data_IF_193034652206
#
_entry.id   IF_193034652206
#
_cell.length_a   1.000
_cell.length_b   1.000
_cell.length_c   1.000
_cell.angle_alpha   90.00
_cell.angle_beta   90.00
_cell.angle_gamma   90.00
#
_symmetry.space_group_name_H-M   'P 1'
#
loop_
_entity.id
_entity.type
_entity.pdbx_description
1 polymer ?
#
# COMPACT_ATOMS: atom_id res chain seq x y z
N UNK A 1 15.91 -14.37 -11.66
CA UNK A 1 16.42 -13.25 -11.75
C UNK A 1 15.32 -12.62 -13.01
N UNK A 2 14.87 -11.64 -12.73
CA UNK A 2 13.73 -10.65 -13.60
C UNK A 2 14.35 -9.03 -13.62
N UNK A 3 14.55 -8.40 -14.95
CA UNK A 3 15.31 -7.00 -15.24
C UNK A 3 14.00 -6.58 -16.27
N UNK A 4 12.72 -6.62 -16.11
CA UNK A 4 12.18 -6.43 -17.34
C UNK A 4 12.60 -7.57 -18.89
N UNK A 5 12.51 -6.48 -19.83
CA UNK A 5 12.61 -6.60 -21.23
C UNK A 5 12.64 -5.68 -21.92
N UNK A 6 13.12 -4.56 -21.33
CA UNK A 6 13.51 -3.11 -21.89
C UNK A 6 14.84 -2.62 -21.82
N UNK A 7 15.58 -2.14 -22.51
CA UNK A 7 17.11 -1.70 -22.63
C UNK A 7 16.95 -0.57 -21.08
N UNK A 8 16.25 0.26 -21.16
CA UNK A 8 15.91 1.10 -19.76
C UNK A 8 15.43 0.21 -18.45
N UNK A 9 14.62 -0.65 -19.12
CA UNK A 9 14.42 -1.19 -17.87
C UNK A 9 16.24 -2.45 -16.81
N UNK A 10 16.74 -2.53 -17.85
CA UNK A 10 18.34 -3.20 -17.43
C UNK A 10 18.95 -1.65 -16.82
N UNK A 11 18.88 -0.79 -17.31
CA UNK A 11 19.86 0.40 -16.85
C UNK A 11 19.55 0.64 -15.70
N UNK A 12 17.75 0.81 -14.90
CA UNK A 12 17.67 0.63 -13.68
C UNK A 12 18.06 -0.64 -12.40
N UNK A 13 17.61 -1.80 -13.01
CA UNK A 13 18.03 -2.73 -12.12
C UNK A 13 19.76 -2.93 -11.59
N UNK A 14 20.42 -2.44 -12.72
CA UNK A 14 21.52 -1.94 -12.81
C UNK A 14 22.36 -0.97 -12.26
N UNK A 15 21.78 -0.06 -11.60
CA UNK A 15 21.68 1.37 -10.55
C UNK A 15 23.15 2.12 -12.05
N UNK A 16 22.35 2.22 -13.27
CA UNK A 16 23.58 2.98 -14.09
C UNK A 16 23.01 4.67 -14.46
N UNK A 17 22.92 5.32 -13.71
CA UNK A 17 22.26 6.51 -14.02
C UNK A 17 22.25 7.09 -15.57
N UNK A 18 23.41 7.01 -16.05
CA UNK A 18 23.81 7.95 -17.10
C UNK A 18 23.81 6.69 -18.37
N UNK A 19 23.41 5.64 -18.10
CA UNK A 19 22.94 4.68 -19.34
C UNK A 19 21.46 5.16 -19.75
N UNK A 20 20.77 5.48 -18.24
CA UNK A 20 19.40 5.74 -18.07
C UNK A 20 18.98 6.97 -18.77
N UNK A 21 19.50 8.46 -18.41
CA UNK A 21 19.75 9.44 -18.97
C UNK A 21 20.14 9.60 -20.66
N UNK A 22 20.93 8.46 -21.18
CA UNK A 22 21.31 8.27 -22.63
C UNK A 22 19.96 8.03 -22.78
N UNK A 23 19.33 6.64 -22.80
CA UNK A 23 18.23 5.75 -22.81
C UNK A 23 17.10 7.08 -22.97
N UNK A 24 16.80 7.72 -22.36
CA UNK A 24 16.17 8.81 -21.82
C UNK A 24 16.13 9.84 -23.17
N UNK A 25 17.44 10.33 -23.35
CA UNK A 25 17.24 11.36 -24.86
C UNK A 25 17.62 10.59 -25.80
N UNK A 26 17.48 9.27 -25.86
CA UNK A 26 16.88 8.86 -27.22
C UNK A 26 15.59 8.58 -27.36
N UNK A 27 14.34 9.21 -26.25
CA UNK A 27 13.44 8.74 -26.59
C UNK A 27 12.74 7.32 -26.16
N UNK A 28 13.51 6.62 -25.12
CA UNK A 28 13.43 5.68 -24.53
C UNK A 28 11.73 5.54 -24.03
N UNK A 29 10.66 4.84 -24.25
CA UNK A 29 9.88 4.71 -23.51
C UNK A 29 9.55 4.49 -22.09
N UNK A 30 9.17 5.29 -21.03
CA UNK A 30 9.22 5.08 -19.76
C UNK A 30 8.39 4.18 -18.69
N UNK A 31 7.06 4.56 -19.55
CA UNK A 31 5.55 3.34 -19.50
C UNK A 31 5.55 2.38 -20.23
N UNK A 32 6.36 2.44 -21.09
CA UNK A 32 6.40 0.93 -21.79
C UNK A 32 5.99 -0.42 -20.36
N UNK A 33 5.49 -1.14 -20.87
CA UNK A 33 5.00 -2.47 -19.94
C UNK A 33 5.04 -3.50 -20.53
N UNK A 34 6.16 -4.56 -19.94
CA UNK A 34 6.76 -5.50 -20.19
C UNK A 34 5.36 -6.95 -20.44
N UNK A 35 6.25 -7.88 -20.31
CA UNK A 35 4.99 -9.08 -20.57
C UNK A 35 4.31 -9.35 -18.87
N UNK A 36 4.77 -8.92 -17.99
CA UNK A 36 4.02 -8.71 -16.44
C UNK A 36 3.59 -7.68 -16.46
N UNK A 37 3.43 -6.60 -17.72
CA UNK A 37 2.61 -5.76 -17.19
C UNK A 37 3.41 -4.18 -16.59
N UNK A 38 4.82 -4.83 -15.99
CA UNK A 38 5.70 -4.28 -15.27
C UNK A 38 5.84 -2.98 -15.96
N UNK A 39 5.91 -1.72 -15.21
CA UNK A 39 6.87 -0.40 -16.23
C UNK A 39 8.24 -0.53 -15.43
N UNK A 40 8.88 0.65 -15.64
CA UNK A 40 10.00 1.29 -15.57
C UNK A 40 10.07 0.92 -13.89
N UNK A 41 9.19 1.81 -13.03
CA UNK A 41 8.98 2.37 -12.12
C UNK A 41 8.44 0.99 -11.10
N UNK A 42 7.85 0.00 -11.92
CA UNK A 42 7.95 -1.32 -10.80
C UNK A 42 9.12 -2.49 -10.63
N UNK A 43 9.97 -2.35 -11.34
CA UNK A 43 11.16 -2.68 -11.46
C UNK A 43 11.98 -2.04 -10.20
N UNK A 44 11.80 -0.60 -10.59
CA UNK A 44 13.12 0.11 -9.28
C UNK A 44 12.10 -0.38 -7.80
N UNK A 45 11.12 -0.45 -7.61
CA UNK A 45 10.23 -1.42 -6.38
C UNK A 45 11.18 -2.68 -5.99
N UNK A 46 10.74 -3.53 -7.40
CA UNK A 46 11.77 -4.46 -7.51
C UNK A 46 12.69 -5.00 -6.59
N UNK A 47 13.61 -3.94 -7.35
CA UNK A 47 15.21 -4.08 -7.01
C UNK A 47 15.25 -3.14 -5.91
N UNK A 48 14.26 -2.78 -5.39
CA UNK A 48 14.81 -1.78 -4.54
C UNK A 48 15.83 -0.15 -4.70
N UNK A 49 15.96 -0.17 -5.95
CA UNK A 49 16.68 1.18 -6.15
C UNK A 49 15.96 2.44 -6.09
N UNK A 50 15.90 2.98 -5.27
CA UNK A 50 15.76 4.62 -5.02
C UNK A 50 16.07 5.80 -5.31
N UNK A 51 16.90 6.01 -5.99
CA UNK A 51 17.61 6.98 -6.79
C UNK A 51 17.21 6.56 -7.67
N UNK A 52 17.35 5.52 -8.82
CA UNK A 52 16.64 5.22 -10.02
C UNK A 52 14.96 5.84 -10.10
N UNK A 53 14.52 5.30 -9.08
CA UNK A 53 13.21 5.85 -8.80
C UNK A 53 12.64 7.57 -9.30
N UNK A 54 13.62 8.22 -8.28
CA UNK A 54 13.63 9.81 -8.18
C UNK A 54 14.04 10.08 -9.83
N UNK A 55 15.42 9.42 -10.32
CA UNK A 55 15.44 9.50 -11.90
C UNK A 55 14.74 9.42 -12.68
N UNK A 56 13.72 8.42 -12.60
CA UNK A 56 12.73 8.04 -13.49
C UNK A 56 11.67 9.07 -13.42
N UNK A 57 10.85 9.26 -11.96
CA UNK A 57 9.77 10.36 -11.96
C UNK A 57 10.28 11.63 -12.33
N UNK A 58 11.61 12.19 -12.46
CA UNK A 58 12.27 13.83 -12.68
C UNK A 58 12.28 13.33 -14.58
N UNK A 59 12.21 12.04 -14.83
CA UNK A 59 11.98 11.89 -16.45
C UNK A 59 10.63 12.11 -16.67
N UNK A 60 9.61 12.06 -16.10
CA UNK A 60 8.47 12.25 -16.51
C UNK A 60 7.70 10.60 -16.36
N UNK A 61 7.97 9.74 -15.65
CA UNK A 61 7.84 8.22 -15.74
C UNK A 61 6.27 8.47 -15.03
N UNK A 62 5.38 7.62 -15.29
CA UNK A 62 3.86 7.53 -14.71
C UNK A 62 3.58 6.78 -13.35
N UNK A 63 3.42 7.30 -12.03
CA UNK A 63 2.94 6.38 -11.17
C UNK A 63 1.54 5.61 -11.25
N UNK A 64 0.69 6.47 -11.90
CA UNK A 64 -0.39 5.66 -12.15
C UNK A 64 -0.57 4.34 -13.26
N UNK A 65 0.22 3.73 -13.54
CA UNK A 65 0.34 2.32 -14.44
C UNK A 65 0.50 1.39 -13.33
N UNK A 66 -1.05 0.77 -13.74
CA UNK A 66 -0.51 -0.99 -12.95
C UNK A 66 -0.09 -1.71 -13.51
N UNK A 67 0.04 -2.47 -13.06
CA UNK A 67 0.71 -4.19 -13.56
C UNK A 67 -0.56 -4.98 -14.08
N UNK A 68 -0.20 -5.63 -14.73
CA UNK A 68 -0.96 -7.22 -15.15
C UNK A 68 -1.82 -7.68 -13.43
N UNK A 69 -1.78 -7.44 -12.68
CA UNK A 69 -1.91 -8.04 -11.03
C UNK A 69 -2.93 -6.55 -10.51
N UNK A 70 -3.19 -6.09 -11.32
CA UNK A 70 -3.81 -4.40 -10.97
C UNK A 70 -2.56 -3.34 -9.95
N UNK A 71 -1.34 -3.71 -9.86
CA UNK A 71 -0.47 -3.16 -8.84
C UNK A 71 -0.08 -1.65 -9.46
N UNK A 72 -0.05 -0.71 -8.94
CA UNK A 72 0.88 0.35 -9.27
C UNK A 72 1.99 -0.05 -8.33
N UNK A 73 2.87 1.08 -8.91
CA UNK A 73 4.10 0.78 -8.14
C UNK A 73 4.53 1.20 -6.83
N UNK A 74 2.90 2.01 -6.05
CA UNK A 74 2.63 1.89 -4.92
C UNK A 74 2.60 0.92 -3.93
N UNK A 75 1.45 0.21 -4.51
CA UNK A 75 0.73 -0.86 -4.01
C UNK A 75 1.70 -1.90 -4.08
N UNK A 76 2.66 -1.80 -5.40
CA UNK A 76 3.67 -3.29 -5.16
C UNK A 76 4.55 -3.09 -4.09
N UNK A 77 4.91 -1.55 -3.76
CA UNK A 77 6.27 -1.21 -2.34
C UNK A 77 4.97 -1.75 -0.96
N UNK A 78 3.95 -1.45 -1.09
CA UNK A 78 3.07 -1.81 -0.04
C UNK A 78 2.54 -3.31 0.16
N UNK A 79 2.73 -4.08 -1.08
CA UNK A 79 2.75 -5.90 -1.21
C UNK A 79 4.37 -6.07 -0.53
N UNK A 80 5.06 -5.74 -1.29
CA UNK A 80 6.79 -6.27 -0.81
C UNK A 80 6.82 -5.46 0.41
N UNK A 81 6.22 -5.08 0.94
CA UNK A 81 6.71 -4.01 2.56
C UNK A 81 7.82 -3.18 2.49
N UNK A 82 8.34 -2.54 1.17
CA UNK A 82 9.33 -1.62 0.71
C UNK A 82 9.14 -0.52 1.35
N UNK A 83 9.27 -0.18 2.79
CA UNK A 83 8.84 0.67 3.65
C UNK A 83 9.50 2.20 3.07
N UNK A 84 10.76 2.18 2.59
CA UNK A 84 11.57 3.70 2.09
C UNK A 84 10.67 4.01 0.84
N UNK A 85 10.88 2.79 -0.04
CA UNK A 85 10.14 3.54 -1.34
C UNK A 85 8.73 3.87 -1.19
N UNK A 86 7.44 3.34 -0.98
CA UNK A 86 6.60 3.63 -0.29
C UNK A 86 5.82 5.03 0.48
N UNK A 87 7.17 5.26 1.27
CA UNK A 87 6.98 6.84 1.53
C UNK A 87 7.49 7.97 0.73
N UNK A 88 8.48 7.23 -0.39
CA UNK A 88 8.88 8.03 -1.33
C UNK A 88 8.08 8.38 -2.82
N UNK A 89 7.01 7.55 -2.70
CA UNK A 89 6.05 7.72 -3.88
C UNK A 89 4.68 8.51 -2.99
N UNK A 90 4.52 8.29 -1.73
CA UNK A 90 3.94 8.77 -0.77
C UNK A 90 4.27 10.82 -1.34
N UNK A 91 5.25 10.68 -0.78
CA UNK A 91 5.50 12.50 -1.01
C UNK A 91 5.61 13.00 -2.24
N UNK A 92 5.79 12.36 -2.90
CA UNK A 92 5.99 12.58 -4.61
C UNK A 92 4.11 12.88 -5.20
N UNK A 93 3.37 11.95 -4.71
CA UNK A 93 2.07 11.89 -5.13
C UNK A 93 1.36 12.79 -3.82
N UNK A 94 2.06 13.15 -3.08
CA UNK A 94 1.43 14.59 -1.98
C UNK A 94 1.31 15.17 -2.40
N UNK A 95 0.21 16.36 -2.39
CA UNK A 95 -0.03 17.98 -2.64
C UNK A 95 -0.08 18.77 -1.49
N UNK A 96 0.97 19.31 -1.58
CA UNK A 96 0.72 20.62 -0.14
C UNK A 96 -0.54 21.21 0.16
N UNK A 97 -1.12 20.99 0.80
CA UNK A 97 -1.91 22.22 0.92
C UNK A 97 -1.73 23.63 1.40
N UNK A 98 -1.25 23.29 2.47
CA UNK A 98 -0.70 25.29 3.30
C UNK A 98 0.09 24.56 3.77
N UNK A 99 1.50 25.71 4.71
CA UNK A 99 2.40 25.49 4.81
C UNK A 99 2.43 27.37 5.80
N UNK A 100 2.43 26.81 7.35
CA UNK A 100 2.18 28.06 8.15
C UNK A 100 3.42 27.77 9.75
N UNK A 101 4.25 28.49 9.43
CA UNK A 101 5.80 28.36 10.24
C UNK A 101 6.36 26.98 9.89
N UNK A 102 6.41 26.48 11.03
CA UNK A 102 6.72 24.84 11.27
C UNK A 102 5.64 23.82 10.78
N UNK A 103 4.00 24.11 11.01
CA UNK A 103 3.10 23.59 10.66
C UNK A 103 2.89 23.51 9.19
N UNK A 104 2.55 22.10 8.42
CA UNK A 104 2.23 22.05 7.29
C UNK A 104 1.23 20.58 6.81
N UNK A 105 0.31 21.37 6.19
CA UNK A 105 -0.77 20.49 5.45
C UNK A 105 -0.22 19.62 4.25
N UNK A 106 -0.35 18.22 4.58
CA UNK A 106 -0.11 17.75 3.23
C UNK A 106 -1.48 16.68 2.93
N UNK A 107 -2.30 16.68 1.64
CA UNK A 107 -3.22 15.73 0.89
C UNK A 107 -2.66 14.77 0.13
N UNK A 108 -3.28 13.67 0.47
CA UNK A 108 -2.70 12.07 -0.13
C UNK A 108 -4.18 11.78 -1.31
N UNK A 109 -3.87 11.30 -2.17
CA UNK A 109 -4.60 10.49 -2.88
C UNK A 109 -5.16 8.89 -2.45
N UNK A 110 -6.18 9.37 -1.80
CA UNK A 110 -6.90 7.87 -1.17
C UNK A 110 -6.96 6.42 -2.27
N UNK A 111 -7.38 7.20 -3.11
CA UNK A 111 -7.95 6.16 -4.32
C UNK A 111 -7.08 4.55 -4.26
N UNK A 112 -6.04 4.41 -4.02
CA UNK A 112 -5.14 3.24 -4.16
C UNK A 112 -4.24 3.14 -2.64
N UNK A 113 -4.86 4.04 -1.54
CA UNK A 113 -4.37 3.47 -0.05
C UNK A 113 -5.61 2.72 0.79
N UNK A 114 -6.75 3.45 0.43
CA UNK A 114 -7.82 2.77 1.16
C UNK A 114 -8.95 1.70 0.93
N UNK A 115 -9.25 0.63 1.84
CA UNK A 115 -10.21 -0.01 1.46
C UNK A 115 -11.41 -0.21 1.13
N UNK A 116 -11.70 1.17 0.57
CA UNK A 116 -12.96 1.09 0.26
C UNK A 116 -12.76 1.78 -1.54
N UNK A 117 -13.65 1.42 -2.32
CA UNK A 117 -13.42 1.71 -3.79
C UNK A 117 -14.67 3.18 -3.71
N UNK A 118 -13.50 4.49 -4.24
CA UNK A 118 -14.66 5.92 -4.36
C UNK A 118 -15.40 5.46 -5.03
N UNK A 119 -15.40 5.10 -6.61
CA UNK A 119 -16.72 5.00 -7.22
C UNK A 119 -17.03 3.80 -7.16
N UNK A 120 -17.10 2.93 -6.74
CA UNK A 120 -18.04 1.63 -6.59
C UNK A 120 -18.35 1.31 -5.30
N UNK A 121 -17.90 2.19 -4.04
CA UNK A 121 -18.23 1.33 -3.28
C UNK A 121 -17.85 0.16 -2.62
N UNK A 122 -17.37 -1.00 -3.38
CA UNK A 122 -16.81 -1.86 -3.22
C UNK A 122 -15.44 -2.07 -2.45
N UNK A 123 -15.24 -3.42 -1.52
CA UNK A 123 -14.54 -3.22 -0.77
C UNK A 123 -12.92 -3.62 -1.67
N UNK A 124 -11.58 -2.83 -1.73
CA UNK A 124 -11.01 -3.05 -2.74
C UNK A 124 -9.35 -3.29 -1.81
N UNK A 125 -9.55 -4.60 -2.72
CA UNK A 125 -8.46 -5.68 -1.94
C UNK A 125 -7.19 -5.37 -2.35
N UNK A 126 -6.91 -5.15 -3.38
CA UNK A 126 -5.28 -4.60 -4.33
C UNK A 126 -5.22 -3.23 -3.57
N UNK A 127 -5.38 -2.70 -2.23
CA UNK A 127 -5.51 -1.34 -1.73
C UNK A 127 -4.24 -1.76 -1.18
N UNK A 128 -3.21 -0.60 -0.70
CA UNK A 128 -1.99 -0.06 -0.07
C UNK A 128 -2.53 -1.14 1.27
N UNK A 129 -3.75 -0.31 1.70
CA UNK A 129 -4.17 -0.78 3.55
C UNK A 129 -4.73 -2.30 3.38
N UNK A 130 -5.09 -2.68 2.54
CA UNK A 130 -5.53 -4.11 2.70
C UNK A 130 -4.36 -5.05 2.57
N UNK A 131 -3.30 -4.62 1.46
CA UNK A 131 -1.99 -5.72 1.35
C UNK A 131 -0.70 -5.56 2.46
N UNK A 132 -1.00 -4.25 3.28
CA UNK A 132 -0.26 -4.39 4.49
C UNK A 132 -0.71 -5.11 5.20
N UNK A 133 -1.92 -5.06 5.47
CA UNK A 133 -3.06 -5.35 7.08
C UNK A 133 -2.98 -7.34 7.16
N UNK A 134 -2.97 -7.93 5.72
CA UNK A 134 -3.03 -9.20 5.17
C UNK A 134 -1.61 -9.81 4.86
N UNK A 135 -0.66 -8.94 4.67
CA UNK A 135 0.96 -9.32 4.78
C UNK A 135 1.18 -10.36 5.83
N UNK A 136 2.04 -11.06 5.31
CA UNK A 136 2.57 -11.82 6.30
C UNK A 136 3.87 -11.72 6.80
N UNK A 137 4.91 -10.83 6.51
CA UNK A 137 5.99 -10.07 6.95
C UNK A 137 5.82 -9.85 7.87
N UNK A 138 7.29 -8.96 9.07
CA UNK A 138 7.31 -8.46 9.68
C UNK A 138 7.16 -6.98 9.21
N UNK A 139 7.93 -6.95 8.15
CA UNK A 139 8.15 -5.88 7.51
C UNK A 139 7.12 -4.89 7.05
N UNK A 140 5.65 -5.59 6.83
CA UNK A 140 4.45 -5.05 7.04
C UNK A 140 4.24 -4.47 8.14
N UNK A 141 4.10 -4.99 8.96
CA UNK A 141 3.52 -4.38 10.26
C UNK A 141 4.69 -2.85 10.76
N UNK A 142 5.51 -2.59 10.16
CA UNK A 142 6.69 -1.57 10.32
C UNK A 142 5.87 -0.70 8.64
N UNK A 143 5.55 -1.31 8.23
CA UNK A 143 4.81 -0.73 7.25
C UNK A 143 3.54 0.45 7.65
N UNK A 144 2.71 -0.27 8.72
CA UNK A 144 1.61 -0.07 9.37
C UNK A 144 1.62 1.67 9.73
N UNK A 145 2.86 2.08 10.29
CA UNK A 145 3.46 3.19 11.06
C UNK A 145 2.74 4.40 10.07
N UNK A 146 2.78 5.35 10.88
CA UNK A 146 2.49 7.08 9.91
C UNK A 146 0.95 6.78 9.01
N UNK A 147 1.07 7.29 8.09
CA UNK A 147 -0.13 7.32 7.03
C UNK A 147 -1.20 6.22 7.60
N UNK A 148 -0.94 5.28 7.16
CA UNK A 148 -2.03 3.85 7.20
C UNK A 148 -2.36 3.54 9.24
N UNK A 149 -1.55 3.95 9.28
CA UNK A 149 -1.90 3.91 11.43
C UNK A 149 -3.13 4.79 11.52
N UNK A 150 -2.51 6.49 10.74
CA UNK A 150 -3.58 7.45 11.23
C UNK A 150 -5.70 6.89 10.39
N UNK A 151 -5.15 6.47 9.17
CA UNK A 151 -6.69 6.24 8.57
C UNK A 151 -7.04 4.40 9.05
N UNK A 152 -6.17 3.98 9.91
CA UNK A 152 -6.88 2.46 11.13
C UNK A 152 -7.44 3.41 12.24
N UNK A 153 -6.65 4.21 12.81
CA UNK A 153 -7.28 4.74 13.81
C UNK A 153 -8.34 5.33 13.47
N UNK A 154 -8.59 6.58 13.02
CA UNK A 154 -10.02 7.14 12.04
C UNK A 154 -10.76 6.33 11.66
N UNK A 155 -10.86 5.23 11.29
CA UNK A 155 -12.05 4.57 10.63
C UNK A 155 -11.75 3.67 12.24
N UNK A 156 -11.48 2.90 12.85
CA UNK A 156 -11.58 2.76 14.38
C UNK A 156 -12.27 3.29 15.28
N UNK A 157 -12.57 4.95 15.44
CA UNK A 157 -13.05 5.98 15.97
C UNK A 157 -14.32 6.24 15.35
N UNK A 158 -14.57 6.39 14.02
CA UNK A 158 -15.76 6.19 13.54
C UNK A 158 -16.94 5.15 13.26
N UNK A 159 -16.09 4.05 13.26
CA UNK A 159 -17.21 2.61 13.01
C UNK A 159 -16.53 1.36 13.74
N UNK A 160 -15.04 1.46 13.95
CA UNK A 160 -14.72 0.47 14.40
C UNK A 160 -15.20 0.20 16.62
N UNK A 161 -15.40 1.17 16.93
CA UNK A 161 -15.53 1.03 18.48
C UNK A 161 -17.12 0.88 18.51
N UNK A 162 -17.96 1.63 17.58
CA UNK A 162 -19.49 0.84 18.10
C UNK A 162 -19.89 -0.56 17.52
N UNK A 163 -19.53 -0.60 16.43
CA UNK A 163 -19.24 -2.13 16.01
C UNK A 163 -18.65 -3.62 17.25
N UNK A 164 -17.89 -3.23 17.89
CA UNK A 164 -17.06 -3.56 18.58
C UNK A 164 -17.63 -3.38 20.27
N UNK A 165 -18.31 -2.56 20.24
CA UNK A 165 -18.64 -2.45 21.89
C UNK A 165 -20.47 -3.36 21.55
N UNK A 166 -21.10 -3.06 20.26
CA UNK A 166 -22.21 -3.80 20.00
C UNK A 166 -22.19 -5.25 20.44
N UNK A 167 -20.79 -5.80 19.44
CA UNK A 167 -20.62 -6.99 19.65
C UNK A 167 -20.41 -7.69 20.82
N UNK A 168 -19.46 -6.80 22.10
CA UNK A 168 -19.68 -7.22 23.22
C UNK A 168 -20.69 -7.44 23.98
N UNK A 169 -21.59 -6.37 23.83
CA UNK A 169 -22.92 -6.18 23.97
C UNK A 169 -24.02 -7.58 23.67
N UNK A 170 -23.78 -8.01 22.45
CA UNK A 170 -24.44 -9.15 21.76
C UNK A 170 -23.89 -10.55 22.66
N UNK A 171 -22.50 -10.82 22.76
CA UNK A 171 -21.92 -12.28 23.09
C UNK A 171 -22.34 -11.96 24.59
N UNK A 172 -22.17 -10.82 25.27
CA UNK A 172 -22.55 -10.66 26.69
C UNK A 172 -24.07 -11.36 27.20
N UNK A 173 -25.20 -10.95 25.77
CA UNK A 173 -26.54 -10.99 26.02
C UNK A 173 -26.63 -12.66 25.82
N UNK A 174 -25.86 -13.35 24.92
CA UNK A 174 -25.88 -14.47 24.73
C UNK A 174 -25.42 -15.48 25.48
N UNK A 175 -24.32 -15.27 25.90
CA UNK A 175 -23.50 -15.83 27.32
C UNK A 175 -24.88 -16.04 28.55
N UNK A 176 -25.11 -15.23 28.47
CA UNK A 176 -26.37 -14.84 29.89
C UNK A 176 -27.71 -15.48 29.90
N UNK A 177 -28.30 -15.75 28.33
CA UNK A 177 -29.20 -16.66 28.09
C UNK A 177 -28.91 -18.23 27.87
N UNK A 178 -27.50 -18.28 27.46
CA UNK A 178 -27.28 -19.76 28.10
C UNK A 178 -26.81 -20.28 29.14
N UNK A 179 -26.53 -19.57 30.11
CA UNK A 179 -26.29 -19.82 31.24
C UNK A 179 -27.67 -19.53 32.09
N UNK A 180 -28.76 -19.00 31.65
CA UNK A 180 -30.34 -19.22 32.20
C UNK A 180 -30.77 -20.22 31.50
N UNK A 181 -30.43 -20.98 30.95
CA UNK A 181 -31.32 -21.99 29.75
C UNK A 181 -30.73 -23.37 30.46
N UNK A 182 -29.89 -23.57 31.47
CA UNK A 182 -29.53 -24.41 32.40
C UNK A 182 -28.90 -25.74 31.74
N UNK A 183 -28.09 -25.22 30.57
CA UNK A 183 -26.97 -26.18 30.10
C UNK A 183 -26.07 -26.25 30.34
N UNK A 184 -24.93 -26.95 31.74
CA UNK A 184 -23.82 -27.22 31.97
C UNK A 184 -22.84 -27.14 31.22
N UNK A 185 -22.46 -26.97 30.02
CA UNK A 185 -21.37 -27.37 29.16
C UNK A 185 -20.24 -25.79 29.66
N UNK A 186 -18.76 -26.31 29.83
CA UNK A 186 -17.79 -25.80 30.34
C UNK A 186 -17.74 -24.68 28.83
N UNK A 187 -17.84 -22.85 28.92
CA UNK A 187 -17.73 -22.00 28.27
C UNK A 187 -16.10 -21.78 28.44
N UNK A 188 -14.89 -22.73 28.40
CA UNK A 188 -14.09 -22.59 28.04
C UNK A 188 -12.78 -23.61 27.03
N UNK A 189 -13.04 -23.29 25.90
CA UNK A 189 -11.98 -24.18 24.71
C UNK A 189 -11.71 -22.57 24.04
N UNK A 190 -9.72 -22.46 24.40
CA UNK A 190 -9.65 -20.78 23.80
C UNK A 190 -9.34 -21.91 22.07
N UNK A 191 -9.45 -20.56 22.42
CA UNK A 191 -8.38 -20.82 20.12
C UNK A 191 -7.05 -21.67 20.26
N UNK A 192 -7.47 -22.54 19.10
CA UNK A 192 -6.52 -23.06 18.43
C UNK A 192 -6.02 -22.51 17.56
N UNK A 193 -4.50 -22.28 17.72
CA UNK A 193 -4.06 -21.56 16.85
C UNK A 193 -4.15 -22.21 15.03
#
# INVERSE_FOLDING_TARGET
MYFGEYPLSFAVCMNQPDLFRLLVARKANLNAQDTNGNTVLHLCVIHEKIEMMKLALEAGARLHIANKQNLTPLTLAAKMAKKKLFYLILELEGQSVWVYGEASCSSYPLTKIDTINEVTGEMNEESALSLVVYGKTSEHLELLDGILENILEEKWKAYGRLRWAMFILTLAKSCRKSFAAGSGHSCLSPFTM
#
